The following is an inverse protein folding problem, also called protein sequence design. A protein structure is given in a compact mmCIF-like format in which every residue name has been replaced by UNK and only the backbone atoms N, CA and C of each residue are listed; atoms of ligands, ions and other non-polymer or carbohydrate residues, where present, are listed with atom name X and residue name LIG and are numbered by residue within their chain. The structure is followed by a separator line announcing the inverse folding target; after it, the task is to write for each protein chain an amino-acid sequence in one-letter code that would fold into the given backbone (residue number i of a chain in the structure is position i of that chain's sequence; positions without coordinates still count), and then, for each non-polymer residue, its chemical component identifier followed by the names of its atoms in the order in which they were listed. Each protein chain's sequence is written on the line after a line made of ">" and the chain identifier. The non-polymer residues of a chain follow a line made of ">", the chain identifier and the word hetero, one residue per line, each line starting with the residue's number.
data_IF_119158646055
#
_entry.id   IF_119158646055
#
_cell.length_a   1.000
_cell.length_b   1.000
_cell.length_c   1.000
_cell.angle_alpha   90.00
_cell.angle_beta   90.00
_cell.angle_gamma   90.00
#
_symmetry.space_group_name_H-M   'P 1'
#
loop_
_entity.id
_entity.type
_entity.pdbx_description
1 polymer ?
#
# COMPACT_ATOMS: atom_id res chain seq x y z
N UNK A 1 16.07 -36.04 -6.51
CA UNK A 1 16.50 -35.84 -5.60
C UNK A 1 15.54 -34.43 -4.87
N UNK A 2 14.28 -34.96 -3.85
CA UNK A 2 13.10 -34.45 -4.09
C UNK A 2 13.17 -33.02 -3.03
N UNK A 3 12.80 -31.70 -3.93
CA UNK A 3 12.80 -30.21 -3.67
C UNK A 3 11.37 -30.27 -2.49
N UNK A 4 12.28 -29.75 -1.51
CA UNK A 4 10.88 -29.63 0.19
C UNK A 4 10.85 -28.15 -0.30
N UNK A 5 9.31 -27.79 -0.83
CA UNK A 5 8.54 -26.72 -0.82
C UNK A 5 7.99 -26.55 0.52
N UNK A 6 8.65 -25.52 1.41
CA UNK A 6 8.49 -25.54 2.96
C UNK A 6 7.42 -24.08 2.61
N UNK A 7 5.98 -24.68 2.18
CA UNK A 7 5.08 -23.21 2.43
C UNK A 7 5.44 -22.98 4.13
N UNK A 8 5.90 -22.25 4.39
CA UNK A 8 5.71 -21.68 5.75
C UNK A 8 4.21 -20.46 5.89
N UNK A 9 3.07 -21.41 6.11
CA UNK A 9 1.92 -20.54 6.57
C UNK A 9 2.10 -19.55 7.79
N UNK A 10 2.33 -18.35 7.51
CA UNK A 10 2.57 -17.54 8.43
C UNK A 10 0.89 -17.18 8.87
N UNK A 11 1.36 -18.43 10.69
CA UNK A 11 -0.21 -17.54 11.22
C UNK A 11 -0.41 -15.85 11.17
N UNK A 12 -1.43 -15.39 10.91
CA UNK A 12 -1.55 -14.14 10.47
C UNK A 12 -2.34 -13.86 11.88
N UNK A 13 -2.11 -13.02 12.64
CA UNK A 13 -2.97 -12.48 14.16
C UNK A 13 -4.58 -12.21 13.05
N UNK A 14 -5.54 -12.86 13.99
CA UNK A 14 -7.13 -12.37 13.55
C UNK A 14 -7.46 -11.18 13.86
N UNK A 15 -6.50 -9.98 13.32
CA UNK A 15 -7.13 -9.01 13.44
C UNK A 15 -7.98 -8.36 12.41
N UNK A 16 -9.53 -7.89 12.73
CA UNK A 16 -10.13 -8.03 11.33
C UNK A 16 -9.20 -7.07 10.39
N UNK A 17 -9.56 -7.85 8.71
CA UNK A 17 -8.48 -6.83 7.97
C UNK A 17 -8.96 -5.34 7.86
N UNK A 18 -7.86 -4.71 8.15
CA UNK A 18 -8.49 -3.19 7.91
C UNK A 18 -9.32 -3.14 7.14
N UNK A 19 -10.30 -2.42 7.15
CA UNK A 19 -11.62 -1.65 6.44
C UNK A 19 -10.97 -0.80 5.13
N UNK A 20 -11.61 -0.63 4.25
CA UNK A 20 -11.32 0.28 3.05
C UNK A 20 -11.16 1.91 3.68
N UNK A 21 -11.95 2.57 4.46
CA UNK A 21 -12.20 3.71 4.97
C UNK A 21 -10.63 3.92 6.10
N UNK A 22 -10.28 2.84 6.89
CA UNK A 22 -9.16 3.12 7.94
C UNK A 22 -8.04 3.54 7.27
N UNK A 23 -7.67 3.06 5.99
CA UNK A 23 -5.89 3.78 5.21
C UNK A 23 -6.12 5.30 4.79
N UNK A 24 -7.89 5.55 4.48
CA UNK A 24 -7.84 7.06 3.99
C UNK A 24 -7.35 8.33 5.05
N UNK A 25 -6.73 9.23 4.60
CA UNK A 25 -6.29 10.08 5.61
C UNK A 25 -4.55 9.57 6.14
N UNK A 26 -4.37 8.55 6.18
CA UNK A 26 -3.11 7.72 6.27
C UNK A 26 -1.95 8.14 5.34
N UNK A 27 -0.77 7.73 5.66
CA UNK A 27 0.14 7.83 4.70
C UNK A 27 0.57 6.45 4.32
N UNK A 28 1.20 6.33 3.01
CA UNK A 28 1.52 5.05 2.43
C UNK A 28 3.23 5.25 2.00
N UNK A 29 3.91 4.51 1.78
CA UNK A 29 5.21 4.17 1.17
C UNK A 29 5.03 3.73 -0.38
N UNK A 30 5.82 4.25 -1.09
CA UNK A 30 5.72 3.30 -2.50
C UNK A 30 6.76 2.24 -2.74
N UNK A 31 6.41 0.84 -3.17
CA UNK A 31 7.49 0.00 -3.05
C UNK A 31 7.98 -0.57 -4.37
N UNK A 32 6.78 -0.30 -5.77
CA UNK A 32 7.30 0.13 -7.13
C UNK A 32 8.26 0.54 -7.48
N UNK A 33 8.81 0.41 -8.67
CA UNK A 33 9.71 1.27 -9.15
C UNK A 33 8.77 2.36 -9.97
N UNK A 34 7.37 2.21 -10.25
CA UNK A 34 6.85 3.42 -10.90
C UNK A 34 5.21 3.09 -9.95
N UNK A 35 4.62 4.42 -9.84
CA UNK A 35 3.28 4.15 -9.80
C UNK A 35 2.18 5.07 -10.73
N UNK A 36 1.59 4.50 -10.96
CA UNK A 36 0.88 5.29 -12.97
C UNK A 36 -0.76 5.70 -12.40
N UNK A 37 -1.36 6.12 -12.94
CA UNK A 37 -2.94 5.65 -13.23
C UNK A 37 -3.69 4.73 -13.09
N UNK A 38 -2.61 3.40 -13.53
CA UNK A 38 -3.17 2.28 -13.59
C UNK A 38 -2.84 1.17 -12.91
N UNK A 39 -1.74 1.67 -12.03
CA UNK A 39 -1.13 0.22 -11.37
C UNK A 39 -0.03 0.92 -10.21
N UNK A 40 0.13 0.18 -9.10
CA UNK A 40 1.33 1.01 -7.99
C UNK A 40 0.99 -0.37 -6.91
N UNK A 41 2.05 -0.16 -6.02
CA UNK A 41 1.81 -0.81 -4.36
C UNK A 41 2.61 0.24 -3.94
N UNK A 42 2.11 0.14 -2.54
CA UNK A 42 2.76 0.83 -1.27
C UNK A 42 2.01 0.10 -0.20
N UNK A 43 3.02 0.51 0.83
CA UNK A 43 2.65 0.02 2.32
C UNK A 43 2.37 1.24 3.27
N UNK A 44 1.44 0.66 4.03
CA UNK A 44 0.45 1.49 4.97
C UNK A 44 1.48 0.74 6.47
N UNK A 45 1.58 1.73 7.25
CA UNK A 45 1.77 1.34 8.60
C UNK A 45 0.88 2.11 9.90
N UNK A 46 0.12 1.05 10.15
CA UNK A 46 -0.83 1.00 10.99
C UNK A 46 0.12 1.47 12.44
N UNK A 47 -0.81 2.19 13.74
CA UNK A 47 -0.47 2.46 14.50
C UNK A 47 0.10 1.72 15.33
N UNK A 48 -0.19 0.40 15.22
CA UNK A 48 0.40 -1.19 16.09
C UNK A 48 1.99 -1.07 15.32
N UNK A 49 2.40 -0.43 14.45
CA UNK A 49 3.58 -0.68 13.76
C UNK A 49 3.03 -2.28 13.03
N UNK A 50 2.03 -2.38 12.58
CA UNK A 50 1.59 -3.61 11.19
C UNK A 50 1.81 -3.21 10.19
N UNK A 51 2.26 -3.93 9.02
CA UNK A 51 2.81 -3.00 7.87
C UNK A 51 1.07 -3.88 7.06
N UNK A 52 0.54 -2.84 6.01
CA UNK A 52 -0.10 -3.70 5.10
C UNK A 52 0.36 -3.46 3.52
N UNK A 53 0.11 -3.89 2.77
CA UNK A 53 0.50 -3.75 1.50
C UNK A 53 -1.01 -3.46 0.32
N UNK A 54 -1.11 -2.17 -0.07
CA UNK A 54 -2.66 -2.13 -0.96
C UNK A 54 -1.92 -1.55 -2.04
N UNK A 55 -2.44 -1.69 -3.02
CA UNK A 55 -2.75 -1.17 -4.28
C UNK A 55 -3.09 0.32 -4.60
N UNK A 56 -1.87 1.04 -5.44
CA UNK A 56 -2.48 2.91 -5.33
C UNK A 56 -2.32 3.19 -6.85
N UNK A 57 -2.74 4.21 -7.09
CA UNK A 57 -2.42 4.77 -8.27
C UNK A 57 -2.62 6.51 -7.90
N UNK A 58 -1.85 7.06 -8.84
CA UNK A 58 -1.55 8.64 -9.14
C UNK A 58 -1.79 8.95 -10.05
N UNK A 59 -2.43 10.36 -9.84
CA UNK A 59 -2.58 11.43 -11.35
C UNK A 59 -1.29 12.21 -11.40
N UNK A 60 -1.05 12.75 -12.93
CA UNK A 60 -0.26 13.74 -13.07
C UNK A 60 1.24 13.62 -13.04
N UNK A 61 2.14 13.00 -12.29
CA UNK A 61 3.31 12.43 -12.36
C UNK A 61 3.38 11.15 -11.69
N UNK A 62 4.31 10.80 -12.07
CA UNK A 62 4.91 9.25 -11.70
C UNK A 62 5.84 9.78 -10.28
N UNK A 63 5.65 8.67 -9.34
CA UNK A 63 6.49 8.65 -8.33
C UNK A 63 7.63 6.85 -8.16
N UNK A 64 8.40 6.24 -8.16
CA UNK A 64 9.08 5.15 -7.60
C UNK A 64 8.86 4.75 -6.16
N UNK A 65 9.43 3.67 -5.99
CA UNK A 65 10.54 3.38 -4.42
C UNK A 65 10.33 3.93 -3.41
N UNK A 66 9.89 4.03 -2.33
CA UNK A 66 10.43 5.09 -1.04
C UNK A 66 9.75 6.32 -1.10
N UNK A 67 9.04 6.64 -2.64
CA UNK A 67 8.20 8.32 -2.21
C UNK A 67 6.72 7.76 -1.36
N UNK A 68 6.19 9.06 -0.60
CA UNK A 68 5.85 8.99 0.42
C UNK A 68 4.31 9.60 -0.27
N UNK A 69 3.41 9.20 0.34
CA UNK A 69 1.85 9.42 -0.35
C UNK A 69 0.78 9.74 0.66
N UNK A 70 -0.31 10.10 0.44
CA UNK A 70 -1.00 10.68 1.46
C UNK A 70 -2.27 9.79 0.70
N UNK A 71 -3.24 8.52 1.60
CA UNK A 71 -4.11 8.10 0.41
C UNK A 71 -5.34 9.23 0.64
N UNK A 72 -5.94 9.43 -0.15
CA UNK A 72 -6.80 10.69 -0.04
C UNK A 72 -8.66 9.71 -0.37
N UNK A 73 -7.95 9.09 -1.32
CA UNK A 73 -9.61 8.43 -1.48
C UNK A 73 -9.48 6.68 -2.08
N UNK A 74 -10.82 6.09 -2.15
CA UNK A 74 -11.02 4.12 -2.20
C UNK A 74 -11.87 4.52 -3.94
N UNK A 75 -10.78 3.70 -5.23
CA UNK A 75 -11.73 3.60 -6.12
C UNK A 75 -11.67 2.38 -5.92
N UNK A 76 -13.67 2.18 -6.05
CA UNK A 76 -14.31 1.44 -5.78
C UNK A 76 -14.27 0.50 -6.77
N UNK A 77 -14.40 0.72 -8.15
CA UNK A 77 -14.40 -0.01 -9.51
C UNK A 77 -13.11 -0.35 -9.37
N UNK A 78 -11.89 -0.19 -9.51
CA UNK A 78 -10.88 -0.66 -9.13
C UNK A 78 -10.06 -1.59 -8.32
N UNK A 79 -10.98 -1.25 -6.95
CA UNK A 79 -10.30 -2.05 -5.52
C UNK A 79 -8.90 -1.39 -5.23
N UNK A 80 -8.21 0.34 -5.45
CA UNK A 80 -7.18 0.87 -5.43
C UNK A 80 -7.22 1.94 -4.84
N UNK A 81 -6.45 2.69 -3.96
CA UNK A 81 -6.67 3.60 -3.12
C UNK A 81 -5.85 5.09 -3.91
N UNK A 82 -6.27 6.32 -4.33
CA UNK A 82 -6.18 7.21 -4.87
C UNK A 82 -4.62 7.65 -3.88
N UNK A 83 -3.53 8.09 -4.04
CA UNK A 83 -2.81 8.56 -3.51
C UNK A 83 -2.36 10.25 -4.10
N UNK A 84 -1.97 11.23 -3.46
CA UNK A 84 -1.32 12.37 -3.52
C UNK A 84 -0.10 12.07 -3.06
N UNK A 85 1.26 12.88 -3.37
CA UNK A 85 2.12 13.27 -3.12
C UNK A 85 2.11 13.82 -1.80
N UNK A 86 2.81 13.09 -0.95
CA UNK A 86 2.98 13.76 0.47
C UNK A 86 4.56 14.99 0.65
N UNK A 87 4.44 15.76 0.61
CA UNK A 87 5.85 16.53 0.88
C UNK A 87 6.72 16.07 1.99
N UNK A 88 7.49 15.89 1.66
CA UNK A 88 8.86 15.31 2.82
C UNK A 88 8.54 16.11 4.06
N UNK A 89 8.44 15.77 5.33
CA UNK A 89 8.71 16.51 6.66
C UNK A 89 9.83 17.20 6.27
N UNK A 90 10.26 18.32 6.99
CA UNK A 90 11.97 18.98 6.45
C UNK A 90 12.49 19.20 7.78
#
# INVERSE_FOLDING_TARGET
>A
MTSLLNVMRRLRPQHPPPSRVDFVGRSCVVCTGEVSPEFGQAEVTDDDGSVTTIQVRLTGYAVGTGWVGLIYDYDTERGAFWITPAQPAF
#
